data_IF_656144365763
#
_entry.id   IF_656144365763
#
_cell.length_a   1.000
_cell.length_b   1.000
_cell.length_c   1.000
_cell.angle_alpha   90.00
_cell.angle_beta   90.00
_cell.angle_gamma   90.00
#
_symmetry.space_group_name_H-M   'P 1'
#
loop_
_entity.id
_entity.type
_entity.pdbx_description
1 polymer ?
#
# COMPACT_ATOMS: atom_id res chain seq x y z
N UNK A 1 -9.26 14.67 0.60
CA UNK A 1 -8.11 13.72 0.64
C UNK A 1 -6.97 14.24 0.88
N UNK A 2 -6.44 15.28 0.85
CA UNK A 2 -5.07 15.73 1.78
C UNK A 2 -5.41 15.93 3.41
N UNK A 3 -6.76 16.67 3.36
CA UNK A 3 -6.90 17.01 4.89
C UNK A 3 -6.89 15.30 5.86
N UNK A 4 -7.17 14.26 4.79
CA UNK A 4 -7.32 13.36 5.77
C UNK A 4 -5.86 12.68 5.74
N UNK A 5 -4.54 12.82 4.65
CA UNK A 5 -3.46 12.50 4.71
C UNK A 5 -3.09 13.31 5.78
N UNK A 6 -2.87 14.44 6.21
CA UNK A 6 -2.71 15.47 6.85
C UNK A 6 -3.06 15.05 8.36
N UNK A 7 -4.11 15.07 8.82
CA UNK A 7 -5.40 13.97 10.05
C UNK A 7 -4.15 12.98 10.29
N UNK A 8 -4.22 12.00 9.85
CA UNK A 8 -3.68 10.75 9.40
C UNK A 8 -1.90 10.88 10.45
N UNK A 9 -1.31 11.73 9.57
CA UNK A 9 0.51 12.48 10.38
C UNK A 9 0.40 12.83 11.02
N UNK A 10 -0.46 14.10 11.36
CA UNK A 10 -1.03 13.95 12.79
C UNK A 10 -1.41 13.30 14.11
N UNK A 11 -1.68 12.19 13.65
CA UNK A 11 -2.48 11.02 14.38
C UNK A 11 -1.09 10.50 14.73
N UNK A 12 -0.40 9.86 14.00
CA UNK A 12 0.95 9.59 14.17
C UNK A 12 1.95 9.89 15.02
N UNK A 13 1.80 11.55 14.59
CA UNK A 13 2.90 12.05 15.11
C UNK A 13 2.36 12.43 16.94
N UNK A 14 1.47 12.89 17.05
CA UNK A 14 0.99 12.55 18.17
C UNK A 14 0.80 11.21 19.26
N UNK A 15 0.80 10.15 18.69
CA UNK A 15 0.74 8.58 19.06
C UNK A 15 2.30 8.01 18.41
N UNK A 16 2.94 8.02 19.77
CA UNK A 16 4.19 7.49 19.00
C UNK A 16 4.36 5.73 19.44
N UNK A 17 3.30 5.15 19.54
CA UNK A 17 2.70 3.83 20.25
C UNK A 17 1.74 3.29 18.62
N UNK A 18 1.72 4.24 17.77
CA UNK A 18 0.89 4.15 16.51
C UNK A 18 1.67 3.93 15.77
N UNK A 19 2.37 2.74 14.75
CA UNK A 19 3.58 2.65 14.15
C UNK A 19 2.97 2.69 12.56
N UNK A 20 1.64 2.82 12.34
CA UNK A 20 1.07 2.70 10.99
C UNK A 20 -0.70 2.94 10.82
N UNK A 21 -1.23 3.94 10.50
CA UNK A 21 -2.40 4.06 9.49
C UNK A 21 -2.86 3.92 8.16
N UNK A 22 -3.91 3.62 8.22
CA UNK A 22 -4.62 2.87 6.63
C UNK A 22 -5.95 4.13 6.44
N UNK A 23 -5.39 4.67 5.10
CA UNK A 23 -6.59 5.32 4.68
C UNK A 23 -7.64 4.66 3.43
N UNK A 24 -8.52 4.46 3.93
CA UNK A 24 -9.02 3.35 2.88
C UNK A 24 -10.60 4.25 2.33
N UNK A 25 -10.66 4.20 1.31
CA UNK A 25 -11.73 4.79 0.22
C UNK A 25 -12.65 4.39 -0.32
N UNK A 26 -13.77 4.04 0.17
CA UNK A 26 -15.08 3.33 0.00
C UNK A 26 -15.49 3.85 -0.97
N UNK A 27 -15.12 4.92 -1.17
CA UNK A 27 -16.16 6.00 -2.25
C UNK A 27 -14.92 6.97 -2.60
N UNK A 28 -15.34 6.71 -4.52
CA UNK A 28 -13.91 7.28 -5.17
C UNK A 28 -12.79 6.90 -5.27
N UNK A 29 -12.34 7.40 -6.91
CA UNK A 29 -10.48 6.50 -6.82
C UNK A 29 -10.81 4.96 -7.43
N UNK A 30 -12.06 4.50 -7.93
CA UNK A 30 -12.31 3.02 -8.19
C UNK A 30 -11.45 2.84 -9.51
N UNK A 31 -11.15 4.13 -10.13
CA UNK A 31 -10.06 3.57 -11.39
C UNK A 31 -8.77 3.94 -11.09
N UNK A 32 -7.53 3.34 -11.57
CA UNK A 32 -6.42 2.77 -11.02
C UNK A 32 -5.58 3.82 -11.67
N UNK A 33 -5.65 4.46 -12.69
CA UNK A 33 -5.03 5.48 -13.17
C UNK A 33 -5.45 7.23 -12.46
N UNK A 34 -6.89 6.88 -12.13
CA UNK A 34 -7.21 8.37 -11.07
C UNK A 34 -6.49 8.45 -9.60
N UNK A 35 -6.52 6.81 -9.36
CA UNK A 35 -5.89 6.33 -8.26
C UNK A 35 -4.07 6.62 -7.97
N UNK A 36 -3.50 6.78 -9.17
CA UNK A 36 -2.05 6.78 -9.15
C UNK A 36 -1.91 8.24 -9.16
N UNK A 37 -2.95 9.01 -9.85
CA UNK A 37 -3.00 10.62 -9.50
C UNK A 37 -3.00 11.37 -8.41
N UNK A 38 -3.81 10.18 -7.42
CA UNK A 38 -4.05 10.40 -5.97
C UNK A 38 -2.54 10.02 -5.20
N UNK A 39 -1.92 8.76 -5.39
CA UNK A 39 -0.54 8.20 -4.95
C UNK A 39 0.17 9.44 -5.09
N UNK A 40 0.72 10.00 -6.45
CA UNK A 40 1.37 10.84 -6.78
C UNK A 40 1.30 12.48 -5.81
N UNK A 41 0.02 12.92 -6.34
CA UNK A 41 -0.21 14.11 -5.29
C UNK A 41 0.11 13.84 -3.77
N UNK A 42 0.00 12.91 -3.17
CA UNK A 42 -0.11 12.39 -1.82
C UNK A 42 1.30 12.25 -1.24
N UNK A 43 2.17 11.62 -2.45
CA UNK A 43 3.96 11.90 -1.96
C UNK A 43 4.65 13.14 -2.51
N UNK A 44 3.53 13.85 -2.59
CA UNK A 44 4.61 15.51 -3.44
C UNK A 44 4.02 16.04 -2.03
N UNK A 45 2.69 15.65 -1.60
CA UNK A 45 2.52 16.43 -0.31
C UNK A 45 3.60 16.43 1.15
N UNK A 46 3.76 15.28 1.32
CA UNK A 46 4.54 14.48 2.30
C UNK A 46 6.11 15.02 1.60
N UNK A 47 6.79 15.62 0.62
CA UNK A 47 7.64 16.16 0.07
C UNK A 47 7.58 17.81 0.58
N UNK A 48 6.94 18.59 0.26
CA UNK A 48 6.41 19.51 0.56
C UNK A 48 6.45 19.69 2.53
N UNK A 49 6.13 19.13 2.96
CA UNK A 49 5.67 19.47 4.18
C UNK A 49 6.94 18.22 5.23
N UNK A 50 8.05 18.35 4.50
CA UNK A 50 9.19 17.51 5.76
C UNK A 50 9.26 16.30 6.23
N UNK A 51 7.88 15.28 5.49
CA UNK A 51 8.31 14.61 5.75
C UNK A 51 8.84 13.17 5.23
N UNK A 52 9.04 13.41 4.15
CA UNK A 52 9.93 12.63 3.22
C UNK A 52 11.05 11.62 4.57
N UNK A 53 11.35 10.54 4.40
CA UNK A 53 12.20 9.71 5.71
C UNK A 53 11.88 9.59 7.23
N UNK A 54 10.76 9.78 7.18
CA UNK A 54 9.67 10.08 8.26
C UNK A 54 8.52 9.11 8.24
N UNK A 55 8.16 9.86 6.98
CA UNK A 55 6.29 8.27 6.80
C UNK A 55 6.84 8.47 5.45
N UNK A 56 6.05 6.64 4.62
CA UNK A 56 6.51 6.36 3.30
C UNK A 56 4.85 5.95 3.39
N UNK A 57 4.49 6.14 2.19
CA UNK A 57 3.17 5.89 1.54
C UNK A 57 3.54 4.20 0.81
N UNK A 58 2.51 3.31 1.01
CA UNK A 58 2.37 2.06 0.89
C UNK A 58 0.99 2.22 -0.30
N UNK A 59 0.77 1.86 -1.47
CA UNK A 59 -0.46 1.87 -2.01
C UNK A 59 -0.88 0.72 -2.67
N UNK A 60 -2.12 0.19 -3.04
CA UNK A 60 -3.06 -0.92 -2.61
C UNK A 60 -4.26 -0.57 -3.58
N UNK A 61 -4.79 -1.39 -4.84
CA UNK A 61 -5.66 -0.60 -5.52
C UNK A 61 -6.67 -1.84 -5.72
N UNK A 62 -7.92 -2.23 -6.18
CA UNK A 62 -8.49 -3.23 -6.78
C UNK A 62 -8.10 -3.76 -8.08
N UNK A 63 -7.79 -3.12 -8.66
CA UNK A 63 -7.19 -3.10 -10.36
C UNK A 63 -5.53 -2.93 -9.88
N UNK A 64 -4.91 -2.61 -8.96
CA UNK A 64 -3.59 -2.85 -9.16
C UNK A 64 -2.89 -3.73 -10.18
N UNK A 65 -1.66 -2.86 -10.85
CA UNK A 65 -1.15 -3.12 -11.98
C UNK A 65 0.60 -3.01 -11.79
N UNK A 66 1.19 -3.48 -11.77
CA UNK A 66 2.62 -3.24 -11.79
C UNK A 66 3.44 -3.08 -13.19
N UNK A 67 3.84 -1.85 -13.25
CA UNK A 67 4.92 -1.72 -14.04
C UNK A 67 5.26 -2.66 -15.34
N UNK A 68 5.05 -2.80 -16.49
CA UNK A 68 5.99 -4.16 -17.40
C UNK A 68 5.29 -5.41 -16.69
N UNK A 69 3.90 -5.45 -16.02
CA UNK A 69 3.22 -6.83 -15.88
C UNK A 69 2.08 -6.52 -16.19
N UNK A 70 1.43 -8.10 -16.97
CA UNK A 70 0.42 -8.47 -17.37
C UNK A 70 -0.82 -7.90 -16.44
N UNK A 71 -1.84 -6.92 -16.99
CA UNK A 71 -3.46 -6.94 -16.18
C UNK A 71 -4.00 -8.42 -15.22
N UNK A 72 -3.26 -9.61 -16.17
CA UNK A 72 -3.75 -11.43 -15.40
C UNK A 72 -3.13 -11.82 -14.73
N UNK A 73 -1.45 -10.76 -14.27
CA UNK A 73 -0.58 -11.63 -13.50
C UNK A 73 -0.91 -11.90 -11.98
N UNK A 74 -0.13 -12.66 -11.12
CA UNK A 74 -0.68 -13.08 -9.97
C UNK A 74 0.06 -12.39 -9.25
N UNK A 75 1.19 -11.86 -9.65
CA UNK A 75 1.95 -10.83 -9.14
C UNK A 75 1.30 -9.51 -8.59
N UNK A 76 0.47 -8.84 -9.31
CA UNK A 76 -0.43 -8.06 -9.00
C UNK A 76 -1.25 -8.27 -7.62
N UNK A 77 -1.58 -9.36 -7.23
CA UNK A 77 -2.10 -9.60 -6.01
C UNK A 77 -1.56 -9.32 -4.84
N UNK A 78 -0.21 -8.95 -4.77
CA UNK A 78 0.68 -8.21 -3.57
C UNK A 78 -0.02 -6.98 -3.51
N UNK A 79 -0.36 -6.45 -4.46
CA UNK A 79 -0.68 -5.05 -3.76
C UNK A 79 -1.95 -4.91 -4.73
N UNK A 80 -2.74 -5.67 -4.61
CA UNK A 80 -4.70 -5.82 -4.96
C UNK A 80 -5.62 -5.42 -3.15
N UNK A 81 -5.66 -4.60 -3.49
CA UNK A 81 -6.94 -4.70 -2.27
C UNK A 81 -8.19 -4.26 -1.96
N UNK A 82 -9.22 -4.41 -1.73
CA UNK A 82 -10.63 -4.88 -1.69
C UNK A 82 -11.03 -3.41 -1.88
N UNK A 83 -10.46 -2.63 -1.25
CA UNK A 83 -11.13 -0.75 -1.35
C UNK A 83 -9.43 0.02 -1.98
N UNK A 84 -9.08 0.92 -2.74
CA UNK A 84 -8.33 2.11 -2.99
C UNK A 84 -7.74 2.52 -1.38
N UNK A 85 -6.55 2.20 -1.15
CA UNK A 85 -5.86 2.07 0.01
C UNK A 85 -4.49 2.92 0.04
N UNK A 86 -4.79 3.94 1.02
CA UNK A 86 -3.17 4.67 1.34
C UNK A 86 -2.46 4.39 2.55
N UNK A 87 -1.48 3.52 2.91
CA UNK A 87 -1.11 2.82 4.52
C UNK A 87 0.33 3.97 4.34
N UNK A 88 0.19 4.27 5.50
CA UNK A 88 0.88 5.24 6.06
C UNK A 88 2.24 4.49 7.32
N UNK A 89 3.33 4.45 6.88
CA UNK A 89 4.33 3.69 8.00
C UNK A 89 5.30 4.79 8.38
N UNK A 90 5.63 4.57 9.37
CA UNK A 90 6.56 5.24 9.86
C UNK A 90 8.16 4.85 9.61
N UNK A 91 9.05 5.27 8.92
CA UNK A 91 10.09 4.55 8.10
C UNK A 91 10.94 3.87 9.17
N UNK A 92 11.37 4.81 10.12
CA UNK A 92 12.07 3.90 11.21
C UNK A 92 11.61 3.05 12.38
N UNK A 93 10.26 2.96 12.05
CA UNK A 93 9.98 1.64 12.58
C UNK A 93 10.00 0.39 11.35
N UNK A 94 9.93 0.35 10.01
CA UNK A 94 10.08 -0.06 9.17
C UNK A 94 11.44 -0.56 8.98
N UNK A 95 12.43 0.61 8.97
CA UNK A 95 13.93 0.01 8.89
C UNK A 95 14.38 -0.92 10.07
N UNK A 96 13.67 -0.49 11.65
CA UNK A 96 13.65 -1.77 12.29
C UNK A 96 13.52 -2.95 12.07
N UNK A 97 12.03 -3.59 11.64
CA UNK A 97 11.96 -4.70 11.06
C UNK A 97 12.67 -5.17 10.12
N UNK A 98 12.54 -4.70 9.35
CA UNK A 98 13.70 -5.14 8.23
C UNK A 98 15.33 -5.09 8.37
N UNK A 99 15.55 -4.48 9.33
CA UNK A 99 17.33 -4.90 10.21
C UNK A 99 17.52 -6.47 10.97
N UNK A 100 15.85 -6.94 11.21
CA UNK A 100 15.99 -7.95 11.78
C UNK A 100 15.52 -9.04 10.87
N UNK A 101 15.30 -8.87 9.37
CA UNK A 101 15.56 -9.99 8.38
C UNK A 101 16.53 -10.30 7.58
N UNK A 102 16.75 -11.31 7.40
CA UNK A 102 17.94 -11.51 6.73
C UNK A 102 18.39 -10.84 5.53
N UNK A 103 17.07 -11.48 4.66
CA UNK A 103 16.91 -10.93 2.91
C UNK A 103 16.25 -10.06 3.06
N UNK A 104 15.57 -8.50 3.32
CA UNK A 104 14.79 -7.64 3.22
C UNK A 104 14.77 -7.55 1.75
N UNK A 105 15.62 -7.46 1.22
CA UNK A 105 16.04 -7.17 -0.66
C UNK A 105 15.05 -8.13 -1.30
N UNK A 106 14.71 -9.38 -0.48
CA UNK A 106 14.32 -10.56 -1.62
C UNK A 106 12.66 -10.46 -0.97
N UNK A 107 12.45 -9.80 -0.60
CA UNK A 107 11.14 -9.79 0.31
C UNK A 107 10.08 -9.33 -1.35
N UNK A 108 10.24 -7.98 -1.67
CA UNK A 108 9.45 -8.39 -3.23
C UNK A 108 9.54 -10.04 -4.14
N UNK A 109 10.69 -10.47 -4.42
CA UNK A 109 10.94 -11.04 -5.36
C UNK A 109 10.12 -12.30 -4.34
N UNK A 110 9.99 -12.71 -2.74
CA UNK A 110 9.33 -14.37 -2.83
C UNK A 110 7.90 -13.28 -2.83
N UNK A 111 7.49 -12.43 -2.66
CA UNK A 111 5.46 -11.85 -2.54
C UNK A 111 5.31 -12.76 -4.08
N UNK A 112 6.16 -11.98 -5.18
CA UNK A 112 5.60 -12.76 -6.77
C UNK A 112 5.71 -13.88 -6.97
N UNK A 113 7.00 -14.41 -6.02
CA UNK A 113 6.59 -16.07 -6.34
C UNK A 113 5.74 -16.79 -5.65
N UNK A 114 5.74 -16.45 -4.40
CA UNK A 114 4.33 -16.86 -3.77
C UNK A 114 2.76 -16.86 -4.31
N UNK A 115 2.44 -15.75 -4.94
CA UNK A 115 1.59 -15.16 -5.32
C UNK A 115 1.36 -15.96 -6.92
N UNK A 116 2.74 -16.17 -7.95
CA UNK A 116 2.76 -16.94 -8.42
C UNK A 116 2.11 -18.84 -8.41
N UNK A 117 3.15 -19.05 -7.34
CA UNK A 117 2.95 -20.14 -6.73
C UNK A 117 1.26 -21.09 -6.74
N UNK A 118 0.30 -19.75 -5.92
CA UNK A 118 -1.16 -19.65 -5.48
C UNK A 118 -1.66 -19.69 -7.13
N UNK A 119 -1.46 -18.79 -7.91
CA UNK A 119 -1.59 -17.91 -9.52
C UNK A 119 -3.19 -17.39 -8.76
N UNK A 120 -3.48 -16.91 -10.29
CA UNK A 120 -4.74 -15.99 -10.25
C UNK A 120 -6.27 -16.27 -9.53
N UNK A 121 -5.97 -17.56 -9.89
CA UNK A 121 -7.85 -17.56 -9.61
C UNK A 121 -8.07 -18.36 -7.94
N UNK A 122 -6.92 -18.47 -7.24
CA UNK A 122 -7.14 -18.57 -6.17
C UNK A 122 -7.06 -17.56 -5.48
N UNK A 123 -6.13 -17.06 -5.44
CA UNK A 123 -5.82 -15.28 -5.09
C UNK A 123 -7.56 -14.33 -5.44
N UNK A 124 -7.78 -14.17 -6.68
CA UNK A 124 -9.37 -13.65 -6.81
C UNK A 124 -10.33 -13.69 -6.14
N UNK A 125 -10.14 -15.48 -5.40
CA UNK A 125 -11.26 -15.93 -4.24
C UNK A 125 -10.78 -15.65 -3.35
N UNK A 126 -9.31 -15.14 -2.83
CA UNK A 126 -9.09 -14.79 -1.34
C UNK A 126 -9.79 -13.24 -1.69
N UNK A 127 -9.32 -13.04 -2.34
CA UNK A 127 -9.40 -11.09 -2.12
C UNK A 127 -11.03 -10.97 -2.21
N UNK A 128 -11.84 -12.07 -3.03
CA UNK A 128 -13.68 -11.67 -3.23
C UNK A 128 -13.99 -12.29 -1.50
N UNK A 129 -13.08 -12.90 -0.88
CA UNK A 129 -13.97 -13.45 0.67
C UNK A 129 -13.56 -11.87 1.11
N UNK A 130 -12.57 -11.35 1.07
CA UNK A 130 -12.89 -9.94 2.11
C UNK A 130 -13.57 -9.33 2.19
N UNK A 131 -14.60 -9.17 1.13
CA UNK A 131 -16.10 -8.45 1.25
C UNK A 131 -16.65 -8.58 1.13
N UNK A 132 -17.26 -10.12 1.77
CA UNK A 132 -18.25 -10.89 1.83
C UNK A 132 -18.87 -10.90 3.65
N UNK A 133 -20.03 -9.66 3.57
CA UNK A 133 -20.02 -9.30 4.86
C UNK A 133 -21.01 -10.41 5.27
#
# INVERSE_FOLDING_TARGET
MLSLLQAEIEHLNQHSKTETTLIVLTNGFNHFFDYLDLVDVAQQWLEENDYVGIYQIASFHPEYVFEGESIDSAANYTNRSPHPTLHLLREQSLERAIKSYKHPEQIPENNIDKAHSMGKAELKVLLASCMKI
#
